data_IF_712242566030
#
_entry.id   IF_712242566030
#
_cell.length_a   1.000
_cell.length_b   1.000
_cell.length_c   1.000
_cell.angle_alpha   90.00
_cell.angle_beta   90.00
_cell.angle_gamma   90.00
#
_symmetry.space_group_name_H-M   'P 1'
#
loop_
_entity.id
_entity.type
_entity.pdbx_description
1 polymer ?
#
# COMPACT_ATOMS: atom_id res chain seq x y z
N UNK A 1 -10.05 -22.08 22.26
CA UNK A 1 -8.89 -21.91 21.75
C UNK A 1 -9.41 -20.65 20.74
N UNK A 2 -8.93 -19.33 21.39
CA UNK A 2 -8.90 -18.41 20.75
C UNK A 2 -7.67 -17.88 19.84
N UNK A 3 -7.66 -17.81 19.03
CA UNK A 3 -7.03 -17.26 17.44
C UNK A 3 -6.81 -16.13 17.79
N UNK A 4 -6.60 -15.29 18.44
CA UNK A 4 -5.64 -13.72 18.88
C UNK A 4 -5.19 -13.48 17.13
N UNK A 5 -6.20 -13.26 16.24
CA UNK A 5 -5.63 -13.11 14.68
C UNK A 5 -5.50 -11.24 15.36
N UNK A 6 -4.44 -10.79 15.95
CA UNK A 6 -4.26 -9.20 15.64
C UNK A 6 -4.63 -8.88 14.07
N UNK A 7 -5.61 -8.40 13.90
CA UNK A 7 -6.05 -7.37 13.14
C UNK A 7 -5.18 -6.01 12.72
N UNK A 8 -4.38 -6.30 12.81
CA UNK A 8 -3.31 -5.26 12.14
C UNK A 8 -4.15 -4.54 10.96
N UNK A 9 -4.44 -3.19 11.72
CA UNK A 9 -5.58 -2.48 10.81
C UNK A 9 -4.91 -1.99 9.54
N UNK A 10 -5.75 -2.61 8.29
CA UNK A 10 -5.26 -2.19 7.09
C UNK A 10 -5.57 -0.45 6.67
N UNK A 11 -4.29 0.19 6.49
CA UNK A 11 -4.27 1.89 5.98
C UNK A 11 -5.18 2.01 4.67
N UNK A 12 -6.40 2.36 4.84
CA UNK A 12 -7.16 2.76 4.12
C UNK A 12 -6.34 3.26 2.50
N UNK A 13 -6.21 3.66 1.57
CA UNK A 13 -5.37 4.45 0.77
C UNK A 13 -4.03 4.43 0.39
N UNK A 14 -3.46 3.27 1.07
CA UNK A 14 -1.97 2.89 0.61
C UNK A 14 -1.95 1.35 0.17
N UNK A 15 -0.64 1.61 -1.27
CA UNK A 15 -0.51 0.06 -1.86
C UNK A 15 0.68 -0.11 -1.63
N UNK A 16 0.73 -1.87 -1.50
CA UNK A 16 2.91 -2.16 -1.30
C UNK A 16 2.74 -2.25 -3.07
N UNK A 17 3.28 -1.23 -3.69
CA UNK A 17 3.72 -2.07 -4.84
C UNK A 17 5.22 -3.05 -5.27
N UNK A 18 5.18 -3.60 -5.93
CA UNK A 18 6.21 -4.81 -5.59
C UNK A 18 6.98 -5.08 -7.00
N UNK A 19 8.44 -4.94 -6.86
CA UNK A 19 9.05 -4.35 -8.05
C UNK A 19 9.81 -5.70 -8.17
N UNK A 20 10.43 -6.45 -9.24
CA UNK A 20 11.39 -6.95 -9.68
C UNK A 20 12.68 -6.24 -9.99
N UNK A 21 13.72 -6.99 -10.14
CA UNK A 21 15.05 -6.30 -10.46
C UNK A 21 15.39 -5.64 -11.71
N UNK A 22 15.57 -4.30 -11.96
CA UNK A 22 15.82 -3.86 -13.24
C UNK A 22 14.49 -3.05 -13.99
N UNK A 23 13.29 -3.54 -12.89
CA UNK A 23 12.54 -2.60 -13.85
C UNK A 23 12.04 -1.47 -12.66
N UNK A 24 11.35 -0.34 -13.25
CA UNK A 24 11.16 0.91 -13.28
C UNK A 24 9.43 0.66 -12.64
N UNK A 25 9.14 -0.16 -13.63
CA UNK A 25 7.35 -0.32 -13.21
C UNK A 25 7.09 -0.89 -12.40
N UNK A 26 5.81 -1.52 -11.35
CA UNK A 26 5.43 -2.39 -10.49
C UNK A 26 5.10 -3.71 -11.33
N UNK A 27 5.70 -4.64 -10.93
CA UNK A 27 5.26 -6.20 -11.10
C UNK A 27 4.15 -6.70 -10.92
N UNK A 28 4.25 -6.38 -9.47
CA UNK A 28 2.75 -6.23 -8.96
C UNK A 28 2.11 -5.79 -7.37
N UNK A 29 1.36 -5.86 -7.12
CA UNK A 29 0.69 -4.99 -5.22
C UNK A 29 0.23 -6.15 -4.64
N UNK A 30 0.82 -5.77 -3.46
CA UNK A 30 0.46 -6.65 -2.66
C UNK A 30 -1.69 -6.66 -2.45
N UNK A 31 -2.18 -7.41 -2.03
CA UNK A 31 -3.26 -7.90 -1.90
C UNK A 31 -3.93 -6.93 -0.50
N UNK A 32 -3.73 -6.57 0.63
CA UNK A 32 -3.79 -5.19 1.60
C UNK A 32 -2.45 -4.84 2.08
N UNK A 33 -2.14 -3.67 2.55
CA UNK A 33 -0.96 -2.80 3.43
C UNK A 33 -1.30 -2.56 4.61
N UNK A 34 -1.36 -2.84 5.52
CA UNK A 34 -1.08 -2.84 6.95
C UNK A 34 -0.43 -1.80 7.33
N UNK A 35 -0.44 -1.57 8.48
CA UNK A 35 0.57 -0.50 9.55
C UNK A 35 2.26 -0.86 9.46
N UNK A 36 2.10 -2.58 9.86
CA UNK A 36 3.13 -3.45 9.55
C UNK A 36 3.85 -3.07 8.54
N UNK A 37 3.49 -3.21 7.33
CA UNK A 37 4.45 -3.24 6.10
C UNK A 37 4.96 -2.07 6.04
N UNK A 38 4.80 -0.80 6.33
CA UNK A 38 5.42 0.20 6.09
C UNK A 38 6.68 0.24 6.43
N UNK A 39 7.16 -0.96 7.49
CA UNK A 39 8.63 -1.02 7.91
C UNK A 39 9.02 -1.87 6.69
N UNK A 40 8.54 -2.33 5.62
CA UNK A 40 8.75 -3.21 4.58
C UNK A 40 9.23 -1.96 3.31
N UNK A 41 8.75 -0.80 3.35
CA UNK A 41 9.35 0.04 2.53
C UNK A 41 10.59 0.57 1.92
N UNK A 42 11.15 -0.10 0.74
CA UNK A 42 12.43 -0.04 0.45
C UNK A 42 13.11 -1.55 0.67
N UNK A 43 12.81 -2.39 1.16
CA UNK A 43 13.09 -3.80 1.50
C UNK A 43 12.84 -4.97 0.61
N UNK A 44 13.97 -5.87 0.33
CA UNK A 44 13.75 -7.33 -0.90
C UNK A 44 12.63 -8.10 0.49
N UNK A 45 11.24 -8.56 0.27
CA UNK A 45 10.64 -9.13 0.82
C UNK A 45 10.26 -10.46 -0.17
N UNK A 46 10.31 -11.67 0.35
CA UNK A 46 9.85 -12.84 -0.26
C UNK A 46 8.01 -12.91 -0.17
N UNK A 47 7.29 -13.00 -1.49
CA UNK A 47 6.21 -12.91 -1.14
C UNK A 47 5.54 -14.07 -2.16
N UNK A 48 4.64 -14.88 -1.70
CA UNK A 48 3.24 -15.53 -2.58
C UNK A 48 2.37 -15.15 -2.62
N UNK A 49 1.55 -15.49 -4.06
CA UNK A 49 0.85 -15.21 -4.34
C UNK A 49 -0.96 -16.11 -4.00
N UNK A 50 -1.65 -16.00 -2.96
CA UNK A 50 -2.25 -16.71 -2.98
C UNK A 50 -3.93 -16.98 -3.31
N UNK A 51 -3.76 -18.08 -4.09
CA UNK A 51 -5.52 -18.01 -4.97
C UNK A 51 -7.09 -17.35 -3.74
N UNK A 52 -7.31 -16.37 -4.80
CA UNK A 52 -8.40 -15.84 -4.04
C UNK A 52 -8.14 -14.24 -3.13
N UNK A 53 -6.83 -13.94 -2.80
CA UNK A 53 -6.32 -13.07 -2.01
C UNK A 53 -5.46 -12.18 -2.66
N UNK A 54 -4.15 -12.99 -3.11
CA UNK A 54 -3.65 -12.31 -3.71
C UNK A 54 -2.18 -12.37 -2.87
N UNK A 55 -0.93 -11.24 -3.64
CA UNK A 55 -0.05 -11.27 -2.99
C UNK A 55 0.07 -10.97 -1.59
N UNK A 56 0.94 -11.37 -0.76
CA UNK A 56 1.41 -11.74 1.11
C UNK A 56 3.39 -11.67 0.78
N UNK A 57 3.45 -10.60 1.90
CA UNK A 57 4.61 -11.06 2.35
C UNK A 57 4.75 -12.36 2.90
N UNK A 58 5.88 -13.06 3.01
CA UNK A 58 6.33 -14.03 3.59
C UNK A 58 7.42 -13.74 4.52
N UNK A 59 8.23 -13.21 4.51
CA UNK A 59 9.32 -12.50 4.96
C UNK A 59 10.34 -11.60 4.15
N UNK A 60 11.31 -10.93 5.28
CA UNK A 60 12.36 -9.87 4.58
C UNK A 60 13.62 -11.13 4.47
N UNK A 61 14.33 -10.38 3.09
CA UNK A 61 15.49 -11.20 2.49
C UNK A 61 16.44 -10.20 2.92
N UNK A 62 17.23 -10.80 4.03
CA UNK A 62 18.54 -9.88 4.89
C UNK A 62 20.09 -10.62 4.22
N UNK A 63 19.86 -11.43 3.48
CA UNK A 63 20.54 -12.41 2.61
C UNK A 63 20.97 -11.97 1.14
N UNK A 64 19.88 -10.99 0.95
CA UNK A 64 19.66 -10.27 -0.29
C UNK A 64 20.28 -8.90 -0.67
N UNK A 65 21.22 -8.76 -1.58
CA UNK A 65 21.17 -7.17 -1.98
C UNK A 65 20.49 -6.57 -2.87
N UNK A 66 19.72 -7.46 -3.84
CA UNK A 66 18.88 -7.16 -5.11
C UNK A 66 18.10 -8.12 -5.52
N UNK A 67 16.70 -7.69 -5.83
CA UNK A 67 15.37 -8.24 -5.93
C UNK A 67 15.43 -9.13 -6.67
N UNK A 68 14.89 -9.97 -7.59
CA UNK A 68 14.81 -11.14 -8.64
C UNK A 68 14.74 -10.44 -10.02
N UNK A 69 15.60 -11.16 -10.87
CA UNK A 69 14.91 -10.61 -12.13
C UNK A 69 14.30 -10.93 -13.07
N UNK A 70 13.17 -10.28 -13.73
CA UNK A 70 12.21 -11.01 -14.66
C UNK A 70 12.01 -12.11 -15.24
N UNK A 71 13.65 -12.85 -15.59
CA UNK A 71 13.66 -13.69 -16.27
C UNK A 71 13.78 -15.25 -15.20
N UNK A 72 13.90 -14.93 -14.19
CA UNK A 72 13.82 -15.94 -13.38
C UNK A 72 11.90 -16.28 -12.69
N UNK A 73 11.64 -17.36 -13.75
CA UNK A 73 10.12 -17.39 -13.78
C UNK A 73 9.84 -17.45 -12.61
N UNK A 74 9.88 -17.30 -11.20
CA UNK A 74 9.20 -17.67 -9.75
C UNK A 74 9.47 -16.04 -9.22
N UNK A 75 8.76 -14.72 -9.45
CA UNK A 75 8.77 -13.78 -8.66
C UNK A 75 8.93 -14.06 -6.99
N UNK A 76 9.13 -14.84 -6.48
CA UNK A 76 8.96 -14.86 -4.98
C UNK A 76 9.58 -13.79 -4.37
N UNK A 77 10.59 -13.11 -5.20
CA UNK A 77 11.12 -12.10 -4.42
C UNK A 77 11.09 -10.58 -4.76
N UNK A 78 10.66 -9.42 -4.23
CA UNK A 78 10.67 -8.40 -5.06
C UNK A 78 10.97 -7.36 -3.64
N UNK A 79 11.27 -5.74 -4.39
CA UNK A 79 11.38 -4.77 -3.68
C UNK A 79 10.09 -4.30 -3.65
N UNK A 80 9.44 -3.99 -1.93
CA UNK A 80 8.23 -3.29 -1.14
C UNK A 80 8.55 -2.10 -1.76
N UNK A 81 7.57 -1.11 -2.26
CA UNK A 81 7.36 0.14 -2.19
C UNK A 81 5.81 0.91 -1.47
N UNK A 82 5.70 1.04 -0.20
CA UNK A 82 4.43 1.00 0.39
C UNK A 82 4.18 2.85 -0.41
N UNK A 83 3.15 3.13 -1.19
CA UNK A 83 2.68 4.73 -1.52
C UNK A 83 1.75 4.99 -0.75
N UNK A 84 0.66 6.05 -0.71
CA UNK A 84 -0.09 6.52 -0.46
C UNK A 84 -0.65 6.77 -1.77
N UNK A 85 -1.94 6.53 -2.02
CA UNK A 85 -2.53 6.71 -3.52
C UNK A 85 -3.16 8.10 -3.28
N UNK A 86 -2.30 8.52 -4.45
CA UNK A 86 -2.40 10.12 -5.08
C UNK A 86 -4.17 9.66 -4.88
N UNK A 87 -4.89 10.45 -4.28
CA UNK A 87 -6.25 10.50 -4.39
C UNK A 87 -6.45 11.79 -5.46
N UNK A 88 -6.80 11.79 -6.51
CA UNK A 88 -7.21 13.24 -7.52
C UNK A 88 -7.88 13.95 -6.60
N UNK A 89 -8.17 14.59 -5.51
CA UNK A 89 -8.97 15.66 -5.14
C UNK A 89 -8.58 16.59 -6.14
N UNK A 90 -9.52 16.87 -6.71
CA UNK A 90 -9.59 18.17 -7.51
C UNK A 90 -9.84 19.81 -6.76
N UNK A 91 -8.94 20.48 -6.63
CA UNK A 91 -8.29 21.33 -5.64
C UNK A 91 -10.02 22.10 -5.23
N UNK A 92 -10.90 22.22 -6.33
CA UNK A 92 -11.88 22.99 -6.64
C UNK A 92 -13.46 23.08 -5.31
N UNK A 93 -13.24 21.95 -4.64
CA UNK A 93 -14.56 21.95 -3.67
C UNK A 93 -14.51 22.33 -2.47
N UNK A 94 -13.43 23.12 -2.05
CA UNK A 94 -13.78 23.13 -0.29
C UNK A 94 -13.84 24.75 -0.55
N UNK A 95 -14.31 25.60 -1.54
CA UNK A 95 -14.74 26.76 -1.14
C UNK A 95 -16.18 27.20 -1.74
N UNK A 96 -17.29 26.77 -1.07
CA UNK A 96 -18.56 27.15 -0.76
C UNK A 96 -19.18 26.15 0.47
N UNK A 97 -18.89 26.35 1.75
CA UNK A 97 -19.13 26.06 2.70
C UNK A 97 -19.17 27.11 4.12
N UNK A 98 -19.27 28.71 3.82
CA UNK A 98 -19.21 29.32 5.29
C UNK A 98 -19.84 31.19 4.66
N UNK A 99 -21.13 30.89 4.58
CA UNK A 99 -22.22 31.91 4.55
C UNK A 99 -22.95 31.57 5.15
N UNK A 100 -23.04 31.85 7.19
CA UNK A 100 -24.05 31.54 7.81
C UNK A 100 -24.68 32.54 7.55
N UNK A 101 -26.80 32.22 7.89
CA UNK A 101 -27.32 33.09 7.08
C UNK A 101 -27.82 33.59 8.57
N UNK A 102 -27.25 35.10 9.13
CA UNK A 102 -28.11 36.02 9.93
C UNK A 102 -29.33 36.80 9.75
N UNK A 103 -30.31 35.64 10.16
CA UNK A 103 -31.51 36.86 9.76
C UNK A 103 -31.74 37.68 11.60
N UNK A 104 -32.43 38.12 11.07
CA UNK A 104 -33.28 39.17 12.28
C UNK A 104 -32.44 40.69 13.01
N UNK A 105 -33.32 41.38 12.49
CA UNK A 105 -34.24 42.50 13.19
C UNK A 105 -33.80 43.85 13.67
N UNK A 106 -34.52 44.87 13.35
CA UNK A 106 -34.72 46.11 13.89
C UNK A 106 -34.61 47.16 13.55
N UNK A 107 -35.01 48.81 13.31
CA UNK A 107 -36.00 49.48 13.70
C UNK A 107 -36.70 50.12 12.10
#
# INVERSE_FOLDING_TARGET
MHSSFYYFSEIPGYIGHLFLGGLTVPSAKLAHVSSRDKVLDGKIVECVCVPGVGWKVLRVRTDKTEPNYHKSGVAEQLVMCVRQRQNKTNPQQQASSSREPTASHHK
#
